data_IF_363573095288
#
_entry.id   IF_363573095288
#
_cell.length_a   1.000
_cell.length_b   1.000
_cell.length_c   1.000
_cell.angle_alpha   90.00
_cell.angle_beta   90.00
_cell.angle_gamma   90.00
#
_symmetry.space_group_name_H-M   'P 1'
#
loop_
_entity.id
_entity.type
_entity.pdbx_description
1 polymer ?
#
# COMPACT_ATOMS: atom_id res chain seq x y z
N UNK A 1 57.46 -59.73 58.38
CA UNK A 1 57.35 -58.29 57.73
C UNK A 1 56.88 -58.84 56.46
N UNK A 2 55.79 -58.66 56.35
CA UNK A 2 54.80 -58.92 55.14
C UNK A 2 55.40 -57.66 54.17
N UNK A 3 55.71 -58.30 52.63
CA UNK A 3 56.57 -57.33 51.57
C UNK A 3 54.89 -56.78 50.67
N UNK A 4 53.95 -55.97 51.23
CA UNK A 4 53.43 -55.62 50.18
C UNK A 4 53.74 -55.19 48.51
N UNK A 5 53.28 -55.88 47.90
CA UNK A 5 53.70 -56.00 46.20
C UNK A 5 52.78 -55.20 45.43
N UNK A 6 53.19 -53.77 45.98
CA UNK A 6 52.06 -52.91 45.09
C UNK A 6 51.77 -53.12 43.21
N UNK A 7 50.65 -54.01 43.38
CA UNK A 7 51.04 -54.47 42.23
C UNK A 7 49.86 -53.27 41.64
N UNK A 8 50.65 -52.34 40.78
CA UNK A 8 49.98 -50.92 40.30
C UNK A 8 49.25 -51.08 38.63
N UNK A 9 48.18 -51.73 38.23
CA UNK A 9 47.51 -52.28 37.32
C UNK A 9 47.35 -50.60 36.66
N UNK A 10 47.52 -49.51 37.45
CA UNK A 10 47.25 -48.00 36.72
C UNK A 10 48.17 -47.95 35.30
N UNK A 11 49.44 -48.12 35.56
CA UNK A 11 50.29 -47.91 34.45
C UNK A 11 49.84 -48.75 32.96
N UNK A 12 49.78 -50.23 33.13
CA UNK A 12 49.24 -50.10 31.58
C UNK A 12 47.92 -50.14 30.92
N UNK A 13 47.09 -50.09 32.09
CA UNK A 13 45.73 -49.13 31.12
C UNK A 13 45.92 -47.61 30.90
N UNK A 14 46.90 -47.03 31.47
CA UNK A 14 47.06 -45.64 31.39
C UNK A 14 47.81 -45.75 29.70
N UNK A 15 48.71 -46.84 29.67
CA UNK A 15 49.69 -46.69 28.21
C UNK A 15 48.46 -47.67 27.32
N UNK A 16 47.45 -48.42 27.42
CA UNK A 16 47.06 -48.42 26.54
C UNK A 16 45.90 -47.13 26.13
N UNK A 17 45.09 -46.51 27.04
CA UNK A 17 44.26 -45.35 27.08
C UNK A 17 45.35 -44.47 26.22
N UNK A 18 46.25 -44.14 26.17
CA UNK A 18 47.54 -43.28 25.55
C UNK A 18 47.62 -43.49 24.09
N UNK A 19 47.68 -44.97 23.80
CA UNK A 19 47.81 -45.56 22.69
C UNK A 19 46.40 -45.69 21.82
N UNK A 20 45.52 -45.67 22.07
CA UNK A 20 44.11 -44.98 21.57
C UNK A 20 43.89 -43.64 21.29
N UNK A 21 44.20 -42.70 22.11
CA UNK A 21 44.29 -41.23 22.41
C UNK A 21 45.08 -40.66 21.17
N UNK A 22 46.67 -40.88 21.14
CA UNK A 22 47.99 -41.38 20.33
C UNK A 22 46.88 -41.50 18.25
N UNK A 23 45.93 -42.94 18.69
CA UNK A 23 45.29 -42.81 17.29
C UNK A 23 43.93 -41.89 16.85
N UNK A 24 43.59 -41.63 17.86
CA UNK A 24 42.49 -40.62 17.47
C UNK A 24 42.57 -39.42 16.97
N UNK A 25 44.00 -38.88 17.48
CA UNK A 25 44.86 -37.41 17.38
C UNK A 25 45.38 -37.82 15.60
N UNK A 26 45.73 -38.86 15.80
CA UNK A 26 46.54 -38.53 14.01
C UNK A 26 45.22 -39.08 13.18
N UNK A 27 43.86 -39.37 13.27
CA UNK A 27 42.97 -39.60 12.54
C UNK A 27 42.51 -38.33 12.66
N UNK A 28 42.53 -37.09 13.28
CA UNK A 28 41.65 -35.77 13.38
C UNK A 28 42.61 -34.89 12.68
N UNK A 29 44.36 -34.84 12.82
CA UNK A 29 45.19 -34.28 12.30
C UNK A 29 45.32 -34.69 10.68
N UNK A 30 44.67 -36.18 10.11
CA UNK A 30 44.59 -36.20 8.99
C UNK A 30 43.66 -35.27 8.07
N UNK A 31 42.48 -35.72 9.21
CA UNK A 31 40.82 -35.21 8.77
C UNK A 31 41.34 -33.44 8.75
N UNK A 32 41.96 -32.82 9.73
CA UNK A 32 41.55 -31.26 9.33
C UNK A 32 42.84 -31.32 8.39
N UNK A 33 44.10 -31.84 7.81
CA UNK A 33 44.63 -31.54 6.69
C UNK A 33 44.12 -31.65 5.36
N UNK A 34 43.20 -33.17 5.22
CA UNK A 34 41.98 -33.15 4.01
C UNK A 34 41.11 -31.96 3.84
N UNK A 35 40.45 -31.19 4.91
CA UNK A 35 39.76 -30.71 4.70
C UNK A 35 39.90 -29.29 4.53
N UNK A 36 41.49 -28.66 4.95
CA UNK A 36 42.27 -27.51 4.52
C UNK A 36 42.85 -27.59 3.05
N UNK A 37 43.18 -28.88 2.83
CA UNK A 37 43.35 -29.03 1.22
C UNK A 37 41.93 -28.65 0.66
N UNK A 38 41.07 -29.11 0.85
CA UNK A 38 39.63 -28.81 0.32
C UNK A 38 39.50 -27.67 0.37
N UNK A 39 39.57 -26.89 0.87
CA UNK A 39 39.41 -25.38 1.44
C UNK A 39 40.09 -24.70 0.46
N UNK A 40 41.03 -25.00 0.46
CA UNK A 40 42.45 -24.21 -0.55
C UNK A 40 42.23 -24.52 -1.84
N UNK A 41 41.39 -25.63 -2.23
CA UNK A 41 41.10 -25.78 -3.83
C UNK A 41 39.45 -25.60 -3.91
N UNK A 42 39.12 -25.15 -2.81
CA UNK A 42 37.82 -24.39 -3.05
C UNK A 42 37.75 -22.83 -3.27
N UNK A 43 38.79 -22.27 -2.96
CA UNK A 43 40.06 -21.01 -2.64
C UNK A 43 40.32 -20.35 -3.87
N UNK A 44 41.23 -21.66 -4.24
CA UNK A 44 42.35 -21.35 -5.64
C UNK A 44 41.59 -21.96 -6.89
N UNK A 45 40.45 -22.79 -6.84
CA UNK A 45 39.20 -22.62 -7.82
C UNK A 45 39.03 -21.41 -7.80
N UNK A 46 38.61 -20.36 -8.42
CA UNK A 46 38.11 -18.64 -8.27
C UNK A 46 36.53 -19.07 -7.72
N UNK A 47 36.36 -18.25 -6.60
CA UNK A 47 35.24 -17.85 -5.84
C UNK A 47 35.16 -16.41 -7.31
N UNK A 48 34.44 -16.64 -8.31
CA UNK A 48 33.76 -15.80 -9.38
C UNK A 48 32.67 -15.46 -8.30
N UNK A 49 31.85 -14.42 -8.09
CA UNK A 49 30.89 -14.30 -7.50
C UNK A 49 29.83 -15.10 -8.73
N UNK A 50 28.97 -16.19 -8.09
CA UNK A 50 28.18 -16.80 -8.46
C UNK A 50 27.54 -15.76 -9.30
N UNK A 51 27.63 -15.75 -10.25
CA UNK A 51 26.93 -14.65 -11.72
C UNK A 51 25.24 -14.81 -11.51
N UNK A 52 25.04 -15.71 -11.03
CA UNK A 52 23.30 -16.12 -10.48
C UNK A 52 23.27 -15.29 -9.27
N UNK A 53 24.62 -15.39 -8.47
CA UNK A 53 24.01 -14.56 -6.82
C UNK A 53 23.75 -13.07 -7.11
N UNK A 54 24.79 -12.36 -8.10
CA UNK A 54 25.01 -11.50 -8.43
C UNK A 54 23.31 -10.70 -8.79
N UNK A 55 23.14 -11.58 -9.90
CA UNK A 55 21.70 -11.37 -10.76
C UNK A 55 20.65 -11.14 -9.48
N UNK A 56 20.14 -12.19 -8.88
CA UNK A 56 19.28 -12.85 -7.54
C UNK A 56 19.30 -11.21 -6.54
N UNK A 57 20.46 -10.89 -6.34
CA UNK A 57 20.47 -9.53 -5.02
C UNK A 57 20.26 -8.36 -5.98
N UNK A 58 20.54 -8.29 -7.25
CA UNK A 58 20.65 -7.07 -7.85
C UNK A 58 18.75 -7.08 -8.09
N UNK A 59 18.25 -8.54 -8.76
CA UNK A 59 16.54 -8.85 -8.62
C UNK A 59 15.69 -8.70 -7.49
N UNK A 60 16.63 -8.56 -6.22
CA UNK A 60 15.99 -8.40 -4.76
C UNK A 60 15.94 -7.15 -4.62
N UNK A 61 17.40 -6.65 -4.67
CA UNK A 61 17.27 -5.02 -4.74
C UNK A 61 16.37 -4.01 -5.62
N UNK A 62 16.06 -4.79 -6.72
CA UNK A 62 15.32 -3.82 -7.88
C UNK A 62 13.51 -3.91 -6.92
N UNK A 63 13.32 -5.24 -6.43
CA UNK A 63 11.69 -5.46 -5.78
C UNK A 63 11.58 -4.94 -4.80
N UNK A 64 12.53 -4.71 -3.30
CA UNK A 64 12.65 -3.86 -2.49
C UNK A 64 12.40 -2.14 -2.75
N UNK A 65 13.43 -1.67 -3.85
CA UNK A 65 12.95 -0.07 -4.31
C UNK A 65 11.64 -0.03 -5.04
N UNK A 66 11.02 -0.98 -5.37
CA UNK A 66 9.20 -1.37 -5.82
C UNK A 66 8.18 -1.01 -4.65
N UNK A 67 8.63 -2.14 -4.01
CA UNK A 67 7.82 -2.14 -2.92
C UNK A 67 8.13 -0.58 -1.98
N UNK A 68 9.13 -0.35 -1.83
CA UNK A 68 9.20 1.19 -1.09
C UNK A 68 8.51 2.03 -1.56
N UNK A 69 8.34 2.14 -3.06
CA UNK A 69 7.89 3.02 -4.27
C UNK A 69 6.38 2.80 -3.96
N UNK A 70 5.70 1.95 -3.72
CA UNK A 70 4.33 1.43 -3.52
C UNK A 70 3.92 2.08 -2.44
N UNK A 71 4.52 1.79 -1.45
CA UNK A 71 4.16 2.02 0.21
C UNK A 71 4.32 3.50 0.36
N UNK A 72 4.78 4.54 -0.54
CA UNK A 72 5.00 5.51 -0.45
C UNK A 72 3.78 5.93 -1.09
N UNK A 73 3.56 5.52 -2.37
CA UNK A 73 2.15 5.47 -2.95
C UNK A 73 0.82 5.47 -2.07
N UNK A 74 0.86 4.27 -1.60
CA UNK A 74 -0.22 3.92 -0.51
C UNK A 74 -0.33 5.15 0.65
N UNK A 75 0.75 5.31 1.29
CA UNK A 75 0.60 6.14 2.34
C UNK A 75 0.12 8.33 1.63
N UNK A 76 0.31 8.39 0.36
CA UNK A 76 0.03 9.44 -0.10
C UNK A 76 -1.33 9.80 -0.62
N UNK A 77 -2.19 8.49 -1.30
CA UNK A 77 -3.39 7.90 -1.45
C UNK A 77 -3.82 7.62 0.02
N UNK A 78 -4.01 7.54 0.80
CA UNK A 78 -4.36 7.70 2.28
C UNK A 78 -4.96 8.65 3.10
N UNK A 79 -3.33 9.23 2.86
CA UNK A 79 -3.44 10.80 3.40
C UNK A 79 -4.43 11.84 2.72
N UNK A 80 -4.93 11.56 0.99
CA UNK A 80 -5.48 12.05 0.02
C UNK A 80 -7.04 11.66 0.49
N UNK A 81 -7.29 10.14 0.68
CA UNK A 81 -8.90 9.80 0.90
C UNK A 81 -9.05 10.29 2.39
N UNK A 82 -8.27 10.48 3.22
CA UNK A 82 -8.90 11.11 4.37
C UNK A 82 -9.26 12.53 4.53
N UNK A 83 -7.98 13.55 3.67
CA UNK A 83 -8.71 14.61 3.91
C UNK A 83 -10.01 14.79 2.78
N UNK A 84 -9.78 13.62 1.71
CA UNK A 84 -11.91 14.42 0.89
C UNK A 84 -12.81 14.02 1.97
N UNK A 85 -12.32 12.34 2.82
CA UNK A 85 -13.45 11.96 4.09
C UNK A 85 -13.83 13.50 4.86
N UNK A 86 -12.31 13.81 5.21
CA UNK A 86 -12.58 14.89 5.84
C UNK A 86 -13.45 16.07 5.62
N UNK A 87 -13.20 16.44 4.05
CA UNK A 87 -14.72 17.59 3.83
C UNK A 87 -15.88 16.88 3.55
N UNK A 88 -16.20 15.79 3.11
CA UNK A 88 -17.65 15.22 2.93
C UNK A 88 -18.11 15.10 4.52
N UNK A 89 -17.06 14.65 5.80
CA UNK A 89 -17.99 14.79 7.04
C UNK A 89 -18.33 16.16 7.42
N UNK A 90 -17.27 17.88 7.20
CA UNK A 90 -17.56 18.98 7.20
C UNK A 90 -18.98 19.27 6.30
N UNK A 91 -18.97 19.03 5.25
CA UNK A 91 -20.23 19.23 4.17
C UNK A 91 -20.95 19.01 4.93
N UNK A 92 -21.28 17.46 5.18
CA UNK A 92 -22.24 16.50 5.71
C UNK A 92 -22.93 17.01 7.13
N UNK A 93 -22.02 17.40 7.91
CA UNK A 93 -22.36 18.34 9.42
C UNK A 93 -22.87 20.04 8.95
N UNK A 94 -22.10 20.49 8.00
CA UNK A 94 -23.00 22.12 7.60
C UNK A 94 -24.05 22.00 6.77
N UNK A 95 -24.33 20.73 6.50
CA UNK A 95 -25.70 20.43 5.24
C UNK A 95 -26.60 20.46 6.65
N UNK A 96 -26.34 19.52 7.79
CA UNK A 96 -27.15 18.85 8.99
C UNK A 96 -27.64 20.03 9.89
N UNK A 97 -26.47 21.05 9.86
CA UNK A 97 -26.99 22.68 10.79
C UNK A 97 -27.41 23.76 9.72
N UNK A 98 -27.34 23.33 8.81
CA UNK A 98 -28.02 24.54 8.02
C UNK A 98 -29.99 23.72 7.92
N UNK A 99 -29.90 22.54 7.91
CA UNK A 99 -31.16 21.47 7.88
C UNK A 99 -31.56 21.62 9.33
N UNK A 100 -31.01 21.59 10.22
CA UNK A 100 -31.52 21.24 11.72
C UNK A 100 -31.74 22.91 12.45
N UNK A 101 -31.33 23.71 11.92
CA UNK A 101 -31.53 25.46 12.62
C UNK A 101 -32.94 25.78 12.10
N UNK A 102 -33.89 25.40 11.85
CA UNK A 102 -34.99 25.41 11.98
C UNK A 102 -35.58 26.67 13.07
N UNK A 103 -35.17 27.33 13.40
CA UNK A 103 -35.46 28.70 14.81
C UNK A 103 -34.59 29.92 14.46
N UNK A 104 -35.38 30.25 13.13
CA UNK A 104 -35.96 31.54 13.24
C UNK A 104 -35.18 32.88 12.53
N UNK A 105 -33.93 32.40 12.06
CA UNK A 105 -33.01 33.22 11.33
C UNK A 105 -33.96 33.10 10.16
N UNK A 106 -33.25 34.44 8.95
CA UNK A 106 -34.27 34.86 8.22
C UNK A 106 -33.26 33.95 6.90
N UNK A 107 -33.62 33.35 6.55
CA UNK A 107 -32.63 32.25 5.36
C UNK A 107 -32.71 33.41 4.38
N UNK A 108 -31.86 33.81 3.74
CA UNK A 108 -31.57 34.78 3.24
C UNK A 108 -31.18 33.20 1.42
N UNK A 109 -32.51 33.02 1.20
CA UNK A 109 -32.21 32.32 -0.06
C UNK A 109 -31.69 32.76 -0.69
N UNK A 110 -31.12 32.51 -1.78
CA UNK A 110 -30.91 33.44 -3.38
C UNK A 110 -31.85 32.84 -3.92
N UNK A 111 -32.59 34.20 -4.02
CA UNK A 111 -34.29 34.27 -4.66
C UNK A 111 -33.80 33.62 -6.25
N UNK A 112 -33.93 32.78 -6.63
CA UNK A 112 -34.15 32.06 -8.06
C UNK A 112 -34.58 33.42 -8.76
N UNK A 113 -33.52 33.68 -10.04
CA UNK A 113 -33.68 35.28 -10.28
C UNK A 113 -34.77 34.58 -11.80
N UNK A 114 -36.04 35.76 -11.64
CA UNK A 114 -37.09 35.59 -12.12
C UNK A 114 -36.66 35.75 -13.80
N UNK A 115 -36.65 34.95 -14.62
CA UNK A 115 -36.38 35.34 -16.03
C UNK A 115 -37.93 34.97 -17.19
N UNK A 116 -38.11 36.03 -17.98
CA UNK A 116 -39.30 35.94 -18.84
C UNK A 116 -38.71 36.14 -19.96
N UNK A 117 -38.63 34.34 -20.68
CA UNK A 117 -38.45 34.39 -22.32
C UNK A 117 -39.36 35.23 -22.94
N UNK A 118 -40.40 35.30 -22.82
CA UNK A 118 -41.17 36.16 -23.84
C UNK A 118 -40.61 37.71 -23.88
N UNK A 119 -40.03 38.15 -22.89
CA UNK A 119 -39.43 39.41 -22.69
C UNK A 119 -38.00 40.00 -22.76
N UNK A 120 -37.43 38.98 -22.61
CA UNK A 120 -36.38 38.55 -22.88
C UNK A 120 -35.09 39.65 -21.26
N UNK A 121 -36.01 39.37 -20.16
CA UNK A 121 -35.85 40.64 -19.04
C UNK A 121 -35.64 39.48 -17.85
N UNK A 122 -34.38 40.09 -16.96
CA UNK A 122 -34.75 39.57 -15.66
C UNK A 122 -35.50 40.22 -14.50
N UNK A 123 -35.67 39.87 -13.12
CA UNK A 123 -36.03 40.08 -11.65
C UNK A 123 -37.02 41.00 -11.82
N UNK A 124 -38.14 40.68 -13.57
CA UNK A 124 -39.60 41.31 -13.08
C UNK A 124 -40.50 40.52 -12.87
N UNK A 125 -40.65 39.41 -13.97
CA UNK A 125 -41.38 38.14 -13.75
C UNK A 125 -40.71 37.13 -15.03
N UNK A 126 -41.61 36.13 -14.26
CA UNK A 126 -41.56 34.44 -15.07
C UNK A 126 -42.43 34.39 -16.41
N UNK A 127 -41.84 33.72 -17.34
CA UNK A 127 -42.75 33.70 -18.06
C UNK A 127 -44.01 33.24 -18.11
N UNK A 128 -44.71 32.68 -16.73
CA UNK A 128 -45.76 32.23 -16.72
C UNK A 128 -46.89 33.62 -16.56
N UNK A 129 -46.20 34.61 -15.92
CA UNK A 129 -46.92 36.14 -15.49
C UNK A 129 -46.95 36.66 -16.47
N UNK A 130 -45.97 36.84 -17.29
CA UNK A 130 -46.37 38.13 -18.45
C UNK A 130 -47.49 38.31 -19.51
N UNK A 131 -47.73 40.04 -18.97
CA UNK A 131 -48.68 40.78 -19.75
C UNK A 131 -49.08 40.26 -20.88
N UNK A 132 -48.01 40.01 -21.93
CA UNK A 132 -48.14 39.41 -23.53
C UNK A 132 -48.64 37.97 -23.38
N UNK A 133 -48.48 36.77 -22.63
CA UNK A 133 -48.81 36.02 -22.63
C UNK A 133 -50.16 36.12 -22.44
N UNK A 134 -50.96 36.73 -21.95
CA UNK A 134 -52.37 37.10 -22.03
C UNK A 134 -52.86 37.79 -23.13
N UNK A 135 -52.28 38.02 -23.87
CA UNK A 135 -53.09 38.85 -25.31
C UNK A 135 -52.56 37.76 -26.30
N UNK A 136 -51.70 37.05 -26.19
CA UNK A 136 -51.43 35.87 -27.71
C UNK A 136 -53.05 34.78 -27.21
N UNK A 137 -53.58 34.53 -25.72
CA UNK A 137 -54.56 33.79 -25.76
C UNK A 137 -56.02 34.82 -26.07
N UNK A 138 -55.91 35.83 -26.42
CA UNK A 138 -57.31 36.41 -26.64
C UNK A 138 -57.34 36.72 -28.76
N UNK A 139 -56.74 36.06 -29.50
CA UNK A 139 -56.94 35.88 -30.72
C UNK A 139 -57.53 34.72 -30.97
N UNK A 140 -58.76 34.25 -30.78
CA UNK A 140 -59.84 33.56 -32.53
C UNK A 140 -59.40 33.56 -33.83
N UNK A 141 -59.49 32.43 -34.40
CA UNK A 141 -59.48 31.96 -35.64
C UNK A 141 -58.01 32.21 -35.91
N UNK A 142 -57.71 31.13 -37.20
CA UNK A 142 -58.11 30.23 -38.17
C UNK A 142 -57.17 28.91 -38.32
N UNK A 143 -57.51 28.17 -38.88
CA UNK A 143 -58.80 26.87 -39.00
C UNK A 143 -57.71 25.61 -38.99
N UNK A 144 -58.74 24.57 -39.01
CA UNK A 144 -58.57 23.27 -39.37
C UNK A 144 -58.69 23.17 -40.44
N UNK A 145 -57.34 22.68 -41.16
CA UNK A 145 -57.59 21.90 -42.73
C UNK A 145 -57.41 20.27 -42.20
N UNK A 146 -57.58 18.80 -42.50
CA UNK A 146 -57.34 18.14 -42.40
C UNK A 146 -56.85 18.19 -44.14
N UNK A 147 -55.84 16.94 -44.41
CA UNK A 147 -56.16 16.50 -45.62
C UNK A 147 -53.97 16.03 -46.25
N UNK A 148 -53.97 14.75 -46.19
CA UNK A 148 -53.23 13.92 -46.69
C UNK A 148 -52.07 14.61 -47.53
N UNK A 149 -50.72 14.33 -47.49
CA UNK A 149 -50.19 13.33 -48.54
C UNK A 149 -48.66 12.73 -47.45
#
# INVERSE_FOLDING_TARGET
>A
MLISYDNDLSKPIEFFNKRILLRKRSVLENKIVDLQVELAALKNGKVEPDENYEQLKNEKEALEQQVNFMNSVIVDMQHKNDDLRSRLDILETEVIFDGHLQLGMPQHRVNSRLFCDICNIFDIHDTEDCPKQRNVRRTPSYSSQESEF
#
